data_IF_663095677490
#
_entry.id   IF_663095677490
#
_cell.length_a   1.000
_cell.length_b   1.000
_cell.length_c   1.000
_cell.angle_alpha   90.00
_cell.angle_beta   90.00
_cell.angle_gamma   90.00
#
_symmetry.space_group_name_H-M   'P 1'
#
loop_
_entity.id
_entity.type
_entity.pdbx_description
1 polymer ?
#
# COMPACT_ATOMS: atom_id res chain seq x y z
N UNK A 1 -11.84 18.25 8.74
CA UNK A 1 -11.82 17.76 7.54
C UNK A 1 -13.16 18.45 6.66
N UNK A 2 -14.20 19.20 6.93
CA UNK A 2 -14.96 20.19 6.32
C UNK A 2 -13.80 21.18 5.59
N UNK A 3 -14.90 20.85 4.68
CA UNK A 3 -14.27 21.78 3.23
C UNK A 3 -13.38 21.08 2.20
N UNK A 4 -12.85 20.05 2.71
CA UNK A 4 -12.32 18.84 1.48
C UNK A 4 -13.21 17.83 0.46
N UNK A 5 -13.23 18.20 -1.00
CA UNK A 5 -14.06 17.80 -1.39
C UNK A 5 -13.17 16.62 -1.99
N UNK A 6 -13.00 15.38 -1.49
CA UNK A 6 -12.44 13.82 -1.91
C UNK A 6 -12.92 13.51 -3.31
N UNK A 7 -12.14 13.05 -3.88
CA UNK A 7 -12.74 12.04 -5.66
C UNK A 7 -13.66 10.91 -4.90
N UNK A 8 -14.91 10.90 -5.66
CA UNK A 8 -15.60 9.69 -5.46
C UNK A 8 -16.14 9.05 -6.62
N UNK A 9 -15.73 7.52 -6.42
CA UNK A 9 -16.44 6.82 -7.35
C UNK A 9 -17.39 7.05 -8.11
N UNK A 10 -17.94 6.83 -9.31
CA UNK A 10 -19.51 7.07 -9.88
C UNK A 10 -19.70 5.51 -9.62
N UNK A 11 -20.96 5.54 -10.02
CA UNK A 11 -22.05 4.01 -9.51
C UNK A 11 -21.36 2.92 -10.63
N UNK A 12 -21.18 2.93 -11.24
CA UNK A 12 -20.69 2.35 -12.38
C UNK A 12 -19.22 1.27 -11.71
N UNK A 13 -17.88 2.28 -11.71
CA UNK A 13 -16.97 2.29 -10.69
C UNK A 13 -17.72 1.07 -9.28
N UNK A 14 -18.58 1.54 -8.60
CA UNK A 14 -18.56 1.08 -7.40
C UNK A 14 -19.11 -0.83 -7.49
N UNK A 15 -20.71 -0.58 -8.99
CA UNK A 15 -20.79 -1.35 -9.15
C UNK A 15 -19.87 -3.02 -9.40
N UNK A 16 -18.74 -1.97 -10.24
CA UNK A 16 -17.68 -3.48 -10.55
C UNK A 16 -17.14 -3.74 -9.38
N UNK A 17 -16.51 -2.65 -8.25
CA UNK A 17 -15.57 -2.92 -7.47
C UNK A 17 -16.87 -4.76 -6.94
N UNK A 18 -17.91 -4.37 -6.80
CA UNK A 18 -18.64 -4.79 -5.81
C UNK A 18 -19.37 -6.06 -6.68
N UNK A 19 -18.97 -6.40 -7.73
CA UNK A 19 -19.53 -7.45 -8.35
C UNK A 19 -19.19 -8.85 -8.03
N UNK A 20 -19.91 -10.13 -8.13
CA UNK A 20 -19.67 -11.17 -8.00
C UNK A 20 -18.03 -11.64 -8.40
N UNK A 21 -16.63 -12.33 -7.73
CA UNK A 21 -15.16 -12.45 -8.20
C UNK A 21 -15.61 -13.57 -9.46
N UNK A 22 -14.93 -13.20 -10.58
CA UNK A 22 -14.56 -14.16 -11.82
C UNK A 22 -13.47 -15.04 -11.09
N UNK A 23 -13.79 -16.16 -11.61
CA UNK A 23 -12.43 -17.02 -11.51
C UNK A 23 -11.14 -16.64 -12.08
N UNK A 24 -11.38 -16.13 -13.32
CA UNK A 24 -10.17 -15.51 -14.00
C UNK A 24 -9.66 -14.64 -12.90
N UNK A 25 -9.93 -13.74 -12.01
CA UNK A 25 -9.52 -12.78 -11.45
C UNK A 25 -8.68 -13.99 -9.85
N UNK A 26 -9.22 -14.63 -9.61
CA UNK A 26 -8.83 -15.63 -8.44
C UNK A 26 -7.46 -16.26 -9.49
N UNK A 27 -7.55 -17.03 -10.43
CA UNK A 27 -6.15 -17.30 -11.11
C UNK A 27 -5.09 -16.51 -11.69
N UNK A 28 -5.42 -15.18 -11.73
CA UNK A 28 -4.47 -14.06 -11.92
C UNK A 28 -3.48 -13.84 -10.60
N UNK A 29 -4.64 -13.87 -9.88
CA UNK A 29 -3.93 -13.07 -8.06
C UNK A 29 -2.98 -14.79 -7.70
N UNK A 30 -3.85 -15.54 -8.00
CA UNK A 30 -2.64 -16.64 -7.56
C UNK A 30 -1.63 -16.78 -7.86
N UNK A 31 -1.52 -16.66 -9.41
CA UNK A 31 -0.12 -16.56 -10.40
C UNK A 31 0.09 -15.16 -9.96
N UNK A 32 -0.10 -14.15 -10.06
CA UNK A 32 0.94 -12.75 -9.03
C UNK A 32 1.83 -12.71 -7.65
N UNK A 33 0.89 -14.13 -7.21
CA UNK A 33 1.56 -14.30 -5.72
C UNK A 33 2.53 -14.82 -5.80
N UNK A 34 2.84 -15.56 -6.58
CA UNK A 34 4.53 -16.17 -6.70
C UNK A 34 4.83 -17.51 -6.14
N UNK A 35 5.20 -18.47 -6.82
CA UNK A 35 5.50 -20.27 -5.85
C UNK A 35 6.37 -20.25 -5.20
N UNK A 36 6.92 -18.85 -4.82
CA UNK A 36 8.04 -19.14 -4.04
C UNK A 36 7.98 -18.20 -2.81
N UNK A 37 6.71 -18.01 -2.63
CA UNK A 37 6.09 -17.31 -1.64
C UNK A 37 4.81 -17.67 -0.65
N UNK A 38 5.00 -18.92 -0.81
CA UNK A 38 3.58 -19.52 -0.53
C UNK A 38 4.02 -20.95 -0.50
N UNK A 39 3.62 -21.99 0.88
CA UNK A 39 3.63 -23.50 0.67
C UNK A 39 2.90 -23.54 0.25
N UNK A 40 2.52 -24.75 -0.42
CA UNK A 40 2.09 -24.81 -1.66
C UNK A 40 0.67 -25.42 -1.19
N UNK A 41 -0.44 -26.29 -1.57
CA UNK A 41 -1.94 -26.17 -1.43
C UNK A 41 -2.27 -27.72 -0.52
N UNK A 42 -0.53 -28.16 0.28
CA UNK A 42 -1.03 -29.06 1.42
C UNK A 42 -0.68 -28.65 2.65
N UNK A 43 -0.35 -26.84 2.33
CA UNK A 43 -0.10 -26.24 4.34
C UNK A 43 -1.16 -25.51 4.36
N UNK A 44 -2.05 -26.18 4.73
CA UNK A 44 -3.11 -25.76 5.83
C UNK A 44 -3.39 -24.76 6.61
N UNK A 45 -4.21 -23.72 6.74
CA UNK A 45 -4.17 -22.57 7.75
C UNK A 45 -3.44 -21.98 9.23
N UNK A 46 -1.85 -22.61 8.85
CA UNK A 46 -1.00 -22.59 9.95
C UNK A 46 -0.46 -20.97 9.62
N UNK A 47 -0.94 -20.33 10.67
CA UNK A 47 -0.39 -19.07 10.99
C UNK A 47 1.55 -19.21 11.79
N UNK A 48 2.42 -18.70 10.68
CA UNK A 48 3.43 -18.86 11.62
C UNK A 48 3.93 -17.53 11.34
N UNK A 49 4.70 -16.80 12.74
CA UNK A 49 5.30 -15.81 13.11
C UNK A 49 6.63 -16.33 12.81
N UNK A 50 7.46 -15.57 11.94
CA UNK A 50 9.23 -15.32 11.85
C UNK A 50 9.34 -14.27 12.60
N UNK A 51 10.58 -14.30 13.56
CA UNK A 51 10.95 -13.11 14.24
C UNK A 51 12.01 -12.55 13.39
N UNK A 52 12.11 -12.02 13.01
CA UNK A 52 13.67 -11.01 12.73
C UNK A 52 14.12 -10.24 12.91
N UNK A 53 15.52 -10.27 13.32
CA UNK A 53 16.07 -9.40 14.27
C UNK A 53 16.28 -7.88 13.54
N UNK A 54 16.58 -6.99 14.26
CA UNK A 54 16.54 -5.60 13.77
C UNK A 54 17.82 -4.99 14.54
N UNK A 55 18.53 -5.80 15.13
CA UNK A 55 19.71 -5.14 15.85
C UNK A 55 20.66 -7.23 15.51
N UNK A 56 21.94 -6.68 15.93
CA UNK A 56 22.72 -7.48 16.20
C UNK A 56 22.97 -8.88 17.13
N UNK A 57 22.56 -8.49 18.28
CA UNK A 57 22.19 -9.07 19.40
C UNK A 57 20.74 -8.71 20.13
N UNK A 58 19.69 -9.42 19.78
CA UNK A 58 18.01 -9.01 20.17
C UNK A 58 18.00 -9.80 21.37
N UNK A 59 17.49 -9.01 22.33
CA UNK A 59 17.88 -9.21 23.96
C UNK A 59 16.28 -9.33 24.22
N UNK A 60 15.30 -8.50 23.33
CA UNK A 60 13.65 -7.89 23.70
C UNK A 60 13.27 -8.32 22.94
N UNK A 61 11.87 -8.45 23.23
CA UNK A 61 10.88 -8.89 21.81
C UNK A 61 10.82 -7.33 20.55
N UNK A 62 11.20 -6.20 21.01
CA UNK A 62 11.10 -5.26 20.20
C UNK A 62 12.34 -5.12 19.41
N UNK A 63 13.10 -5.79 19.63
CA UNK A 63 14.08 -6.08 18.79
C UNK A 63 13.96 -6.73 17.67
N UNK A 64 12.83 -7.46 17.38
CA UNK A 64 12.44 -8.11 16.40
C UNK A 64 11.65 -7.18 15.30
N UNK A 65 11.79 -7.81 14.65
CA UNK A 65 10.36 -7.39 13.63
C UNK A 65 9.34 -8.71 13.64
N UNK A 66 8.07 -8.75 13.90
CA UNK A 66 7.38 -9.89 13.69
C UNK A 66 6.73 -10.12 12.05
N UNK A 67 7.00 -11.14 11.31
CA UNK A 67 6.28 -11.09 9.82
C UNK A 67 5.52 -12.06 10.21
N UNK A 68 3.76 -12.09 10.46
CA UNK A 68 3.17 -13.22 10.52
C UNK A 68 3.24 -13.47 8.86
N UNK A 69 3.36 -14.96 8.39
CA UNK A 69 3.33 -15.83 7.47
C UNK A 69 1.54 -16.54 7.54
N UNK A 70 0.93 -15.80 7.20
CA UNK A 70 -0.47 -16.43 7.26
C UNK A 70 -0.76 -17.18 5.93
N UNK A 71 -1.13 -18.34 6.27
CA UNK A 71 -1.67 -19.08 4.80
C UNK A 71 -1.86 -18.57 3.79
N UNK A 72 -1.59 -18.72 2.50
CA UNK A 72 -1.51 -18.77 1.23
C UNK A 72 -3.00 -18.14 0.77
N UNK A 73 -4.19 -18.77 1.13
CA UNK A 73 -5.42 -18.09 0.93
C UNK A 73 -6.29 -16.77 1.28
N UNK A 74 -5.33 -15.88 2.09
CA UNK A 74 -5.19 -14.71 2.95
C UNK A 74 -5.10 -13.89 1.89
N UNK A 75 -3.55 -14.17 1.18
CA UNK A 75 -2.68 -13.41 0.45
C UNK A 75 -3.63 -13.67 -1.39
N UNK A 76 -4.09 -14.65 -1.32
CA UNK A 76 -5.12 -14.70 -2.30
C UNK A 76 -6.29 -13.64 -2.32
N UNK A 77 -7.06 -13.77 -1.30
CA UNK A 77 -8.03 -12.97 -1.30
C UNK A 77 -7.75 -11.49 -1.00
N UNK A 78 -6.40 -10.72 -0.50
CA UNK A 78 -6.32 -9.88 -0.37
C UNK A 78 -5.73 -9.42 -1.80
N UNK A 79 -4.77 -10.14 -2.45
CA UNK A 79 -4.90 -9.86 -3.56
C UNK A 79 -5.33 -9.64 -5.07
N UNK A 80 -6.22 -10.57 -5.08
CA UNK A 80 -7.66 -10.02 -5.22
C UNK A 80 -8.71 -8.31 -5.06
N UNK A 81 -8.93 -8.31 -3.85
CA UNK A 81 -9.37 -7.15 -3.92
C UNK A 81 -8.43 -6.31 -4.35
N UNK A 82 -6.58 -6.07 -3.61
CA UNK A 82 -6.22 -5.53 -3.99
C UNK A 82 -5.98 -4.86 -5.62
N UNK A 83 -5.93 -6.15 -6.58
CA UNK A 83 -6.06 -6.25 -8.06
C UNK A 83 -7.32 -5.15 -8.54
N UNK A 84 -8.47 -5.11 -7.75
CA UNK A 84 -9.66 -4.66 -8.18
C UNK A 84 -9.66 -3.71 -7.79
N UNK A 85 -9.14 -2.60 -6.74
CA UNK A 85 -9.27 -1.78 -6.00
C UNK A 85 -8.03 -0.96 -7.22
N UNK A 86 -6.97 -1.23 -7.69
CA UNK A 86 -5.83 -1.00 -8.47
C UNK A 86 -6.42 -0.29 -9.84
N UNK A 87 -7.77 -0.62 -9.85
CA UNK A 87 -8.30 -0.71 -11.89
C UNK A 87 -8.59 1.17 -11.16
N UNK A 88 -9.05 1.62 -10.00
CA UNK A 88 -9.74 2.77 -9.98
C UNK A 88 -9.19 3.60 -9.03
N UNK A 89 -8.00 3.16 -8.25
CA UNK A 89 -6.78 4.16 -7.81
C UNK A 89 -6.25 5.49 -8.44
N UNK A 90 -6.27 5.24 -9.29
CA UNK A 90 -5.89 6.60 -10.13
C UNK A 90 -6.97 7.26 -10.11
N UNK A 91 -8.32 7.11 -9.81
CA UNK A 91 -9.38 8.35 -10.15
C UNK A 91 -9.14 8.77 -8.42
N UNK A 92 -9.21 7.88 -7.66
CA UNK A 92 -9.17 8.76 -6.21
C UNK A 92 -8.40 9.62 -6.00
N UNK A 93 -7.38 8.94 -6.27
CA UNK A 93 -5.68 9.40 -5.49
C UNK A 93 -5.41 10.26 -6.35
N UNK A 94 -4.62 11.40 -5.77
CA UNK A 94 -4.30 12.76 -6.41
C UNK A 94 -2.81 12.26 -7.44
N UNK A 95 -2.68 12.96 -8.37
CA UNK A 95 -1.10 12.94 -9.57
C UNK A 95 -0.08 13.26 -8.40
N UNK A 96 -0.18 13.96 -7.48
CA UNK A 96 1.05 13.94 -6.58
C UNK A 96 1.37 12.56 -5.60
N UNK A 97 0.88 12.12 -5.18
CA UNK A 97 0.98 10.45 -4.70
C UNK A 97 1.65 9.77 -5.91
N UNK A 98 3.09 9.64 -5.43
CA UNK A 98 3.71 8.49 -6.59
C UNK A 98 3.77 7.00 -5.75
N UNK A 99 3.71 6.79 -4.42
CA UNK A 99 3.88 6.05 -3.68
C UNK A 99 2.51 4.78 -4.01
N UNK A 100 2.97 3.40 -4.20
CA UNK A 100 2.20 2.48 -4.36
C UNK A 100 1.10 2.61 -5.23
N UNK A 101 1.39 3.59 -6.49
CA UNK A 101 0.41 3.57 -7.61
C UNK A 101 1.43 2.10 -8.90
N UNK A 102 0.67 1.70 -9.72
CA UNK A 102 0.98 1.52 -10.54
C UNK A 102 1.45 2.48 -11.75
N UNK A 103 2.34 2.63 -12.08
CA UNK A 103 2.63 3.70 -13.15
C UNK A 103 3.44 4.95 -12.89
N UNK A 104 3.53 4.86 -11.55
CA UNK A 104 4.11 6.08 -10.73
C UNK A 104 5.25 5.91 -10.30
N UNK A 105 6.55 6.93 -10.30
CA UNK A 105 7.70 6.26 -9.90
C UNK A 105 7.95 7.33 -8.98
N UNK A 106 8.46 6.48 -7.64
CA UNK A 106 9.10 7.42 -6.81
C UNK A 106 9.92 8.83 -7.03
N UNK A 107 10.96 8.50 -8.18
CA UNK A 107 11.70 9.58 -8.42
C UNK A 107 11.27 10.47 -9.07
N UNK A 108 10.02 10.21 -9.43
CA UNK A 108 9.47 11.77 -9.57
C UNK A 108 8.91 12.67 -8.50
N UNK A 109 8.45 12.38 -7.64
CA UNK A 109 8.21 13.20 -6.22
C UNK A 109 9.34 13.65 -6.10
N UNK A 110 10.38 12.91 -6.32
CA UNK A 110 11.79 13.58 -5.52
C UNK A 110 12.44 15.01 -6.51
N UNK A 111 12.50 14.51 -8.28
CA UNK A 111 12.61 15.57 -9.22
C UNK A 111 11.68 16.78 -8.36
N UNK A 112 9.88 16.45 -8.48
CA UNK A 112 8.95 17.70 -8.06
C UNK A 112 9.66 18.40 -6.93
N UNK A 113 9.89 18.10 -5.99
CA UNK A 113 10.38 18.63 -4.54
C UNK A 113 12.17 19.24 -5.02
N UNK A 114 12.62 18.86 -5.87
CA UNK A 114 14.16 19.59 -6.08
C UNK A 114 13.59 20.87 -6.89
N UNK A 115 13.14 20.32 -8.10
CA UNK A 115 12.43 21.57 -8.91
C UNK A 115 11.83 23.08 -8.20
N UNK A 116 11.07 22.27 -7.53
CA UNK A 116 10.11 23.57 -6.42
C UNK A 116 11.04 24.45 -5.55
N UNK A 117 11.87 23.80 -5.35
CA UNK A 117 12.84 24.26 -4.38
C UNK A 117 13.88 24.71 -4.97
N UNK A 118 14.61 24.58 -6.37
CA UNK A 118 15.12 25.33 -7.00
C UNK A 118 14.40 26.37 -7.36
N UNK A 119 12.90 26.69 -8.04
CA UNK A 119 12.01 27.52 -8.44
C UNK A 119 12.65 28.94 -7.68
N UNK A 120 11.87 28.35 -6.16
CA UNK A 120 12.01 29.42 -5.18
C UNK A 120 13.45 30.24 -4.77
N UNK A 121 14.74 29.37 -5.00
CA UNK A 121 15.64 30.01 -4.91
C UNK A 121 16.08 31.21 -6.13
N UNK A 122 15.55 30.81 -7.33
CA UNK A 122 16.12 31.44 -8.81
C UNK A 122 14.71 32.74 -8.23
N UNK A 123 13.45 32.63 -7.76
CA UNK A 123 12.43 33.48 -7.70
C UNK A 123 12.57 34.22 -6.60
N UNK A 124 13.73 34.26 -5.77
CA UNK A 124 14.34 34.35 -4.29
C UNK A 124 12.86 34.76 -3.83
N UNK A 125 12.06 33.52 -3.43
CA UNK A 125 11.15 33.54 -2.46
C UNK A 125 11.76 32.50 -1.07
N UNK A 126 11.01 33.43 -0.06
CA UNK A 126 10.99 32.61 1.00
C UNK A 126 10.04 31.23 0.80
N UNK A 127 10.67 29.75 1.34
CA UNK A 127 10.70 28.43 1.42
C UNK A 127 10.72 28.00 2.46
N UNK A 128 9.70 27.23 3.00
CA UNK A 128 9.62 26.28 4.29
C UNK A 128 9.22 25.00 3.85
N UNK A 129 10.00 23.88 3.80
CA UNK A 129 9.82 22.52 3.48
C UNK A 129 9.14 21.59 4.95
N UNK A 130 8.00 21.78 4.87
CA UNK A 130 7.31 20.53 6.14
C UNK A 130 7.40 19.13 5.73
N UNK A 131 8.02 18.36 6.31
CA UNK A 131 8.37 16.91 6.23
C UNK A 131 7.81 16.07 7.05
N UNK A 132 6.24 15.15 7.12
CA UNK A 132 5.61 14.87 8.04
C UNK A 132 5.73 13.07 7.77
N UNK A 133 6.39 12.48 8.78
CA UNK A 133 6.41 10.96 8.77
C UNK A 133 5.38 10.44 9.78
N UNK A 134 4.28 9.15 9.83
CA UNK A 134 4.17 8.40 10.52
C UNK A 134 4.78 7.00 11.44
N UNK A 135 4.95 7.38 12.68
CA UNK A 135 5.25 6.33 13.48
C UNK A 135 4.31 4.94 13.26
N UNK A 136 4.95 4.35 12.89
CA UNK A 136 4.12 2.94 13.15
C UNK A 136 2.55 2.86 12.20
N UNK A 137 2.54 3.45 10.65
CA UNK A 137 1.52 4.23 9.91
C UNK A 137 0.20 3.12 10.11
N UNK A 138 0.72 1.66 10.01
CA UNK A 138 -0.68 0.86 10.24
C UNK A 138 -1.38 0.17 11.44
N UNK A 139 -0.35 0.40 12.70
CA UNK A 139 -0.58 0.08 13.95
C UNK A 139 -2.04 1.10 14.65
N UNK A 140 -1.61 2.45 13.77
CA UNK A 140 -1.79 3.72 14.39
C UNK A 140 -3.49 4.15 13.44
N UNK A 141 -3.52 3.31 12.70
CA UNK A 141 -4.99 3.74 11.82
C UNK A 141 -6.43 3.24 12.70
N UNK A 142 -7.18 4.36 13.20
CA UNK A 142 -8.47 4.21 13.58
C UNK A 142 -9.54 3.12 12.91
N UNK A 143 -9.76 1.83 13.11
CA UNK A 143 -10.59 1.20 12.51
C UNK A 143 -12.06 1.64 12.71
N UNK A 144 -12.44 2.79 13.12
CA UNK A 144 -13.69 3.30 13.44
C UNK A 144 -14.15 4.87 11.99
N UNK A 145 -12.37 4.72 11.14
CA UNK A 145 -12.87 5.77 10.08
C UNK A 145 -12.74 4.92 8.84
N UNK A 146 -11.98 3.61 8.81
CA UNK A 146 -12.02 2.78 7.60
C UNK A 146 -13.08 2.42 7.36
#
# INVERSE_FOLDING_TARGET
LEGICFQKLNQHQNDRLTARFQEEEVKNAIWDCGSDKCPGPDGGNASFIALIPKVADPQILNDYRPISLIGCMYKIVAKVLANRMKKVMTTIVDETQSAFIEGRHLLHSALIVNEVIEEAKRSNKSCLIFKVDYEKAYDSVSWGFL
#
